data_IF_529756175804
#
_entry.id   IF_529756175804
#
_cell.length_a   1.000
_cell.length_b   1.000
_cell.length_c   1.000
_cell.angle_alpha   90.00
_cell.angle_beta   90.00
_cell.angle_gamma   90.00
#
_symmetry.space_group_name_H-M   'P 1'
#
loop_
_entity.id
_entity.type
_entity.pdbx_description
1 polymer ?
#
# COMPACT_ATOMS: atom_id res chain seq x y z
N UNK A 1 28.74 51.98 1.62
CA UNK A 1 28.21 51.44 2.45
C UNK A 1 26.39 51.88 1.85
N UNK A 2 25.89 52.14 1.25
CA UNK A 2 24.66 52.51 0.87
C UNK A 2 24.39 51.60 -0.22
N UNK A 3 25.51 51.80 -1.70
CA UNK A 3 25.23 50.80 -2.20
C UNK A 3 25.25 49.30 -2.25
N UNK A 4 25.86 48.80 -1.49
CA UNK A 4 25.86 47.50 -0.67
C UNK A 4 24.48 47.07 -0.11
N UNK A 5 24.22 48.11 0.86
CA UNK A 5 22.51 47.86 1.68
C UNK A 5 21.69 47.59 -0.01
N UNK A 6 22.20 48.91 -0.67
CA UNK A 6 20.77 48.14 -2.11
C UNK A 6 20.34 47.41 -2.48
N UNK A 7 21.84 46.67 -2.77
CA UNK A 7 21.90 45.16 -3.79
C UNK A 7 21.33 43.97 -2.62
N UNK A 8 21.99 44.41 -1.50
CA UNK A 8 21.62 43.38 -0.21
C UNK A 8 19.77 43.12 -0.28
N UNK A 9 18.96 44.81 -0.46
CA UNK A 9 17.94 44.68 -0.27
C UNK A 9 16.94 44.50 -2.00
N UNK A 10 17.65 44.43 -2.36
CA UNK A 10 17.45 43.71 -4.11
C UNK A 10 17.57 42.47 -4.04
N UNK A 11 18.42 41.81 -3.66
CA UNK A 11 19.14 40.19 -3.29
C UNK A 11 17.35 39.94 -2.43
N UNK A 12 17.49 40.10 -1.20
CA UNK A 12 15.94 40.08 -0.19
C UNK A 12 14.56 39.61 -1.02
N UNK A 13 14.62 40.77 -2.04
CA UNK A 13 13.15 40.99 -3.00
C UNK A 13 13.47 40.22 -3.31
N UNK A 14 14.12 39.92 -4.28
CA UNK A 14 14.42 38.76 -4.98
C UNK A 14 14.58 37.01 -4.71
N UNK A 15 15.09 37.05 -3.41
CA UNK A 15 14.81 35.78 -2.69
C UNK A 15 13.44 35.89 -1.99
N UNK A 16 12.68 36.72 -1.56
CA UNK A 16 11.18 37.09 -1.67
C UNK A 16 10.47 36.60 -2.85
N UNK A 17 10.71 37.02 -3.46
CA UNK A 17 9.63 36.76 -5.30
C UNK A 17 10.03 35.07 -5.30
N UNK A 18 11.29 35.04 -5.48
CA UNK A 18 11.18 33.40 -5.53
C UNK A 18 10.58 32.38 -4.64
N UNK A 19 10.91 32.57 -3.25
CA UNK A 19 9.96 32.04 -2.25
C UNK A 19 8.71 32.00 -2.70
N UNK A 20 8.04 33.32 -2.96
CA UNK A 20 6.32 33.24 -3.00
C UNK A 20 6.02 32.36 -4.44
N UNK A 21 7.18 32.43 -5.48
CA UNK A 21 6.61 32.01 -6.17
C UNK A 21 6.91 30.56 -6.49
N UNK A 22 7.98 29.44 -5.42
CA UNK A 22 7.86 28.70 -4.71
C UNK A 22 6.81 28.32 -4.11
N UNK A 23 5.79 28.84 -2.98
CA UNK A 23 4.91 28.82 -2.75
C UNK A 23 3.87 28.66 -3.23
N UNK A 24 4.07 29.46 -4.55
CA UNK A 24 1.94 29.56 -5.51
C UNK A 24 2.43 28.25 -6.23
N UNK A 25 3.33 27.00 -6.45
CA UNK A 25 3.25 25.49 -6.77
C UNK A 25 2.61 24.82 -5.98
N UNK A 26 2.43 25.00 -4.74
CA UNK A 26 2.21 23.80 -3.87
C UNK A 26 0.81 24.22 -3.57
N UNK A 27 0.08 24.83 -4.17
CA UNK A 27 -1.23 24.76 -3.84
C UNK A 27 -2.35 24.17 -4.59
N UNK A 28 -3.60 23.70 -4.21
CA UNK A 28 -4.55 22.98 -5.02
C UNK A 28 -5.34 21.77 -4.97
N UNK A 29 -5.89 20.95 -5.30
CA UNK A 29 -6.33 19.77 -4.72
C UNK A 29 -5.63 18.62 -6.22
N UNK A 30 -5.44 17.74 -5.21
CA UNK A 30 -4.58 16.32 -5.62
C UNK A 30 -5.50 14.92 -5.26
N UNK A 31 -6.10 14.07 -5.96
CA UNK A 31 -7.05 13.30 -5.55
C UNK A 31 -5.89 12.08 -5.90
N UNK A 32 -6.15 11.22 -5.06
CA UNK A 32 -4.85 10.63 -4.94
C UNK A 32 -5.80 9.28 -4.47
N UNK A 33 -5.35 7.66 -5.52
CA UNK A 33 -6.86 6.35 -5.28
C UNK A 33 -5.21 5.57 -4.63
N UNK A 34 -5.54 5.00 -3.38
CA UNK A 34 -4.81 3.53 -2.81
C UNK A 34 -5.67 2.42 -2.02
N UNK A 35 -4.76 1.54 -1.73
CA UNK A 35 -5.67 0.12 -0.56
C UNK A 35 -5.92 1.00 0.44
N UNK A 36 -7.16 0.57 0.96
CA UNK A 36 -7.70 0.85 2.15
C UNK A 36 -6.84 1.05 3.48
N UNK A 37 -6.38 -0.01 3.59
CA UNK A 37 -4.97 -0.26 4.50
C UNK A 37 -4.22 0.88 4.82
N UNK A 38 -3.71 1.16 3.12
CA UNK A 38 -2.36 1.83 3.07
C UNK A 38 -2.97 3.07 3.18
N UNK A 39 -4.15 3.56 2.96
CA UNK A 39 -4.78 5.01 3.57
C UNK A 39 -4.68 5.04 5.03
N UNK A 40 -5.01 4.29 5.85
CA UNK A 40 -5.46 4.31 6.99
C UNK A 40 -4.79 4.42 8.17
N UNK A 41 -3.62 3.02 7.73
CA UNK A 41 -2.44 2.57 8.75
C UNK A 41 -0.73 3.51 8.05
N UNK A 42 -0.86 3.60 7.12
CA UNK A 42 0.51 3.94 6.19
C UNK A 42 0.10 5.77 6.18
N UNK A 43 -0.63 6.26 5.29
CA UNK A 43 -0.70 7.89 4.81
C UNK A 43 -1.19 8.39 5.70
N UNK A 44 -2.17 8.47 6.50
CA UNK A 44 -3.48 9.06 7.37
C UNK A 44 -2.06 9.68 8.55
N UNK A 45 -1.63 8.68 9.20
CA UNK A 45 -0.86 9.31 10.35
C UNK A 45 0.76 9.76 10.04
N UNK A 46 0.93 9.66 8.75
CA UNK A 46 2.24 10.77 8.57
C UNK A 46 1.75 12.46 7.78
N UNK A 47 0.60 12.51 7.55
CA UNK A 47 -0.39 13.67 7.41
C UNK A 47 0.01 14.88 8.02
N UNK A 48 0.47 14.36 9.16
CA UNK A 48 0.42 15.96 10.05
C UNK A 48 1.87 16.47 9.70
N UNK A 49 2.28 16.05 9.48
CA UNK A 49 3.90 16.04 9.20
C UNK A 49 4.42 16.78 7.81
N UNK A 50 3.52 16.20 6.45
CA UNK A 50 3.37 16.46 5.21
C UNK A 50 2.48 17.88 5.37
N UNK A 51 1.37 18.26 5.87
CA UNK A 51 0.77 19.21 6.11
C UNK A 51 1.60 20.54 6.89
N UNK A 52 2.02 20.69 7.40
CA UNK A 52 3.39 21.06 7.99
C UNK A 52 4.39 21.84 7.24
N UNK A 53 4.72 21.19 6.01
CA UNK A 53 5.34 21.62 5.06
C UNK A 53 4.50 21.91 4.12
N UNK A 54 2.92 21.63 3.51
CA UNK A 54 2.66 21.54 2.63
C UNK A 54 0.62 21.67 2.46
N UNK A 55 0.67 23.24 3.40
CA UNK A 55 -0.06 23.74 4.18
C UNK A 55 -1.97 23.86 2.75
N UNK A 56 -1.05 24.35 1.84
CA UNK A 56 -2.35 24.33 0.82
C UNK A 56 -2.19 23.57 -0.31
N UNK A 57 -2.18 22.30 -0.09
CA UNK A 57 -2.25 21.28 -0.91
C UNK A 57 -3.53 20.89 -0.01
N UNK A 58 -4.99 20.63 -1.20
CA UNK A 58 -5.75 19.80 -0.55
C UNK A 58 -6.11 18.29 -0.83
N UNK A 59 -5.92 17.01 -0.13
CA UNK A 59 -5.45 15.82 -0.46
C UNK A 59 -6.95 15.57 -1.02
N UNK A 60 -7.42 14.84 -1.57
CA UNK A 60 -9.03 13.97 -1.87
C UNK A 60 -7.76 12.45 -2.20
N UNK A 61 -8.32 11.75 -0.39
CA UNK A 61 -8.00 10.13 -1.10
C UNK A 61 -9.27 9.02 -1.64
N UNK A 62 -9.14 8.02 -2.33
CA UNK A 62 -9.78 7.59 -2.56
C UNK A 62 -8.86 5.77 -1.69
N UNK A 63 -9.69 5.44 -1.35
CA UNK A 63 -9.32 4.04 -0.77
C UNK A 63 -10.33 2.78 -1.48
N UNK A 64 -9.34 1.97 -1.86
CA UNK A 64 -9.66 1.02 -2.98
C UNK A 64 -9.38 -0.32 -3.00
N UNK A 65 -9.60 -1.46 -2.87
CA UNK A 65 -8.92 -2.49 -3.28
C UNK A 65 -9.29 -3.13 -4.39
N UNK A 66 -10.49 -2.26 -5.16
CA UNK A 66 -10.48 -2.78 -6.40
C UNK A 66 -9.51 -2.66 -7.60
N UNK A 67 -9.38 -3.50 -8.66
CA UNK A 67 -8.43 -3.46 -9.68
C UNK A 67 -9.23 -2.23 -10.82
N UNK A 68 -10.68 -1.70 -10.43
CA UNK A 68 -11.21 -1.70 -11.84
C UNK A 68 -10.52 0.48 -11.84
N UNK A 69 -10.72 0.35 -13.78
CA UNK A 69 -10.02 1.63 -14.02
C UNK A 69 -9.85 2.86 -13.07
N UNK A 70 -8.83 3.30 -12.69
CA UNK A 70 -8.70 4.34 -12.42
C UNK A 70 -8.27 5.53 -13.00
N UNK A 71 -7.77 5.38 -13.97
CA UNK A 71 -7.91 6.18 -15.46
C UNK A 71 -9.23 7.00 -15.71
N UNK A 72 -10.42 6.34 -15.41
CA UNK A 72 -11.53 7.19 -15.87
C UNK A 72 -11.97 8.02 -15.18
N UNK A 73 -11.52 8.30 -13.90
CA UNK A 73 -12.17 9.17 -12.95
C UNK A 73 -11.42 10.44 -12.46
N UNK A 74 -10.58 10.68 -13.06
CA UNK A 74 -9.76 11.87 -13.00
C UNK A 74 -8.53 11.85 -12.04
N UNK A 75 -8.53 11.05 -11.07
CA UNK A 75 -7.03 10.76 -10.45
C UNK A 75 -5.77 11.40 -10.91
N UNK A 76 -4.92 11.85 -10.33
CA UNK A 76 -3.63 12.33 -10.50
C UNK A 76 -2.54 11.39 -10.17
N UNK A 77 -2.96 10.29 -9.36
CA UNK A 77 -1.84 9.34 -8.40
C UNK A 77 -2.83 8.31 -7.92
N UNK A 78 -2.02 6.94 -8.30
CA UNK A 78 -2.70 6.17 -7.29
C UNK A 78 -1.35 4.91 -6.78
N UNK A 79 -1.73 4.63 -5.81
CA UNK A 79 -0.83 3.52 -5.54
C UNK A 79 -1.16 2.43 -5.47
N UNK A 80 -0.19 1.21 -6.00
CA UNK A 80 -1.32 -0.21 -5.72
C UNK A 80 0.21 -1.43 -5.70
N UNK A 81 -0.80 -1.96 -5.02
CA UNK A 81 -0.04 -3.26 -4.74
C UNK A 81 -0.43 -4.69 -5.64
N UNK A 82 0.69 -5.47 -6.05
CA UNK A 82 0.97 -6.27 -7.47
C UNK A 82 1.13 -6.18 -8.63
N UNK A 83 1.42 -7.04 -9.39
CA UNK A 83 1.73 -7.26 -10.62
C UNK A 83 0.52 -5.97 -11.40
N UNK A 84 0.99 -4.95 -12.05
CA UNK A 84 0.55 -4.57 -13.34
C UNK A 84 -0.32 -4.46 -14.65
N UNK A 85 -0.82 -4.69 -14.84
CA UNK A 85 -1.40 -4.94 -16.05
C UNK A 85 -1.09 -3.59 -17.13
N UNK A 86 -0.92 -3.95 -18.18
CA UNK A 86 -0.71 -3.10 -19.48
C UNK A 86 -1.44 -1.87 -19.93
N UNK A 87 -0.75 -0.72 -18.43
CA UNK A 87 -1.42 0.12 -18.23
C UNK A 87 -0.92 1.19 -19.42
N UNK A 88 -1.45 2.42 -19.55
CA UNK A 88 -1.11 3.28 -19.64
C UNK A 88 0.01 4.40 -19.00
N UNK A 89 -0.08 4.10 -17.87
CA UNK A 89 0.44 4.54 -16.83
C UNK A 89 2.06 4.34 -16.50
N UNK A 90 2.80 5.77 -15.87
CA UNK A 90 4.28 5.51 -15.43
C UNK A 90 3.79 4.98 -14.18
N UNK A 91 4.95 3.72 -14.06
CA UNK A 91 5.13 2.98 -12.43
C UNK A 91 6.32 3.66 -11.73
N UNK A 92 6.22 3.98 -10.70
CA UNK A 92 7.54 4.33 -9.91
C UNK A 92 7.72 3.08 -8.72
N UNK A 93 8.56 2.75 -9.18
CA UNK A 93 8.56 1.06 -8.23
C UNK A 93 9.23 1.62 -6.80
N UNK A 94 8.08 1.37 -5.55
CA UNK A 94 8.69 1.34 -4.28
C UNK A 94 9.53 0.38 -3.41
N UNK A 95 9.18 -0.48 -3.62
CA UNK A 95 9.82 -1.88 -3.33
C UNK A 95 9.10 -3.08 -3.20
N UNK A 96 9.50 -4.23 -3.10
CA UNK A 96 8.49 -5.79 -2.86
C UNK A 96 8.07 -6.04 -1.41
N UNK A 97 7.10 -6.18 -1.14
CA UNK A 97 6.55 -6.35 0.14
C UNK A 97 6.74 -7.67 0.55
N UNK A 98 7.44 -8.50 1.42
CA UNK A 98 7.03 -9.43 1.79
C UNK A 98 5.67 -10.09 2.17
N UNK A 99 5.32 -11.33 1.52
CA UNK A 99 3.91 -12.07 1.76
C UNK A 99 4.49 -12.92 2.91
N UNK A 100 3.52 -13.02 4.08
CA UNK A 100 3.12 -13.89 5.41
C UNK A 100 2.22 -14.99 4.97
N UNK A 101 1.86 -16.06 5.80
CA UNK A 101 0.69 -16.89 5.86
C UNK A 101 0.91 -17.08 7.27
N UNK A 102 -1.10 -16.33 8.03
CA UNK A 102 -1.20 -16.75 9.06
C UNK A 102 -2.44 -17.42 9.16
N UNK A 103 -2.87 -17.53 10.83
CA UNK A 103 -4.03 -18.17 11.04
C UNK A 103 -3.93 -17.53 12.34
N UNK A 104 -5.44 -16.86 12.99
CA UNK A 104 -5.58 -16.87 14.49
C UNK A 104 -5.16 -18.56 15.56
N UNK A 105 -4.89 -18.26 16.75
CA UNK A 105 -4.24 -19.13 17.76
C UNK A 105 -5.42 -20.05 17.61
N UNK A 106 -6.47 -19.65 17.84
CA UNK A 106 -7.75 -20.69 17.75
C UNK A 106 -7.94 -21.46 17.46
N UNK A 107 -7.82 -21.20 15.56
CA UNK A 107 -7.95 -21.81 14.46
C UNK A 107 -7.03 -23.01 14.71
N UNK A 108 -5.72 -22.83 14.94
CA UNK A 108 -4.34 -23.37 14.89
C UNK A 108 -4.89 -24.39 16.23
N UNK A 109 -5.32 -24.03 17.07
CA UNK A 109 -5.79 -24.98 18.48
C UNK A 109 -6.72 -26.53 18.18
N UNK A 110 -7.62 -25.59 17.14
CA UNK A 110 -8.84 -26.89 16.58
C UNK A 110 -8.17 -27.61 15.07
N UNK A 111 -7.22 -26.51 14.76
CA UNK A 111 -7.11 -27.85 13.47
C UNK A 111 -5.35 -28.45 13.17
N UNK A 112 -4.78 -28.13 14.51
CA UNK A 112 -3.40 -27.64 14.20
C UNK A 112 -2.32 -26.52 13.32
N UNK A 113 -1.43 -27.06 14.30
CA UNK A 113 -0.41 -26.05 13.27
C UNK A 113 0.15 -26.36 11.67
N UNK A 114 0.03 -26.60 10.60
CA UNK A 114 0.91 -27.08 9.51
C UNK A 114 2.27 -26.55 9.48
N UNK A 115 3.44 -27.93 9.14
CA UNK A 115 4.47 -27.64 8.94
C UNK A 115 4.66 -27.89 7.55
N UNK A 116 3.92 -28.96 6.69
CA UNK A 116 4.39 -28.79 4.91
C UNK A 116 2.83 -28.88 4.98
N UNK A 117 3.32 -28.57 3.49
CA UNK A 117 2.45 -28.34 2.42
C UNK A 117 0.97 -29.46 2.58
N UNK A 118 1.75 -30.34 2.51
CA UNK A 118 0.59 -32.17 2.67
C UNK A 118 -0.62 -31.43 3.84
N UNK A 119 -0.35 -30.96 5.09
CA UNK A 119 -1.01 -30.84 6.39
C UNK A 119 -2.27 -29.91 5.24
N UNK A 120 -1.87 -29.01 4.69
CA UNK A 120 -3.20 -28.13 4.15
C UNK A 120 -4.43 -29.05 3.77
N UNK A 121 -4.31 -30.00 3.23
CA UNK A 121 -5.43 -30.70 3.45
C UNK A 121 -6.43 -30.76 4.57
N UNK A 122 -5.96 -30.47 5.43
CA UNK A 122 -7.35 -30.74 6.64
C UNK A 122 -7.25 -29.26 6.98
N UNK A 123 -6.68 -27.97 6.22
CA UNK A 123 -6.99 -26.59 6.50
C UNK A 123 -7.66 -25.96 5.89
N UNK A 124 -8.48 -25.09 6.02
CA UNK A 124 -9.42 -24.50 5.14
C UNK A 124 -8.66 -23.05 5.01
N UNK A 125 -8.65 -22.42 3.81
CA UNK A 125 -8.24 -20.90 2.76
C UNK A 125 -9.34 -20.35 2.91
N UNK A 126 -9.26 -19.22 3.35
CA UNK A 126 -10.19 -17.69 2.93
C UNK A 126 -9.57 -17.50 1.43
N UNK A 127 -10.29 -17.10 0.63
CA UNK A 127 -9.59 -16.33 -0.44
C UNK A 127 -10.18 -14.83 -0.40
N UNK A 128 -8.84 -14.54 -0.81
CA UNK A 128 -8.90 -12.91 -1.41
C UNK A 128 -9.52 -13.18 -3.13
N UNK A 129 -11.27 -12.77 -2.74
CA UNK A 129 -11.75 -12.78 -3.91
C UNK A 129 -11.36 -11.75 -5.18
N UNK A 130 -10.56 -12.08 -6.03
CA UNK A 130 -10.08 -11.05 -7.32
C UNK A 130 -11.39 -11.37 -8.31
N UNK A 131 -10.53 -11.31 -9.74
CA UNK A 131 -11.71 -11.12 -10.54
C UNK A 131 -12.61 -12.47 -10.68
N UNK A 132 -14.14 -12.23 -11.40
CA UNK A 132 -14.63 -13.35 -11.50
C UNK A 132 -14.21 -14.60 -12.20
N UNK A 133 -14.02 -15.69 -11.26
CA UNK A 133 -14.38 -16.85 -12.23
C UNK A 133 -12.77 -17.48 -12.10
N UNK A 134 -11.86 -16.51 -10.67
CA UNK A 134 -11.06 -16.82 -10.57
C UNK A 134 -10.79 -18.50 -9.73
N UNK A 135 -9.84 -19.62 -9.73
CA UNK A 135 -10.02 -20.54 -8.96
C UNK A 135 -9.88 -20.05 -7.66
N UNK A 136 -10.92 -20.89 -6.14
CA UNK A 136 -11.02 -20.95 -5.27
C UNK A 136 -10.59 -21.95 -4.34
N UNK A 137 -10.00 -21.74 -3.46
CA UNK A 137 -8.93 -22.64 -2.49
C UNK A 137 -7.51 -22.42 -3.27
N UNK A 138 -7.03 -21.37 -3.64
CA UNK A 138 -5.37 -21.68 -4.14
C UNK A 138 -4.18 -21.41 -3.25
N UNK A 139 -4.29 -21.70 -2.41
CA UNK A 139 -3.16 -21.49 -1.75
C UNK A 139 -1.52 -21.36 -2.84
N UNK A 140 -0.47 -19.92 -2.37
CA UNK A 140 0.21 -19.87 -3.24
C UNK A 140 1.31 -20.04 -2.59
N UNK A 141 2.56 -20.46 -3.29
CA UNK A 141 3.77 -20.40 -2.89
C UNK A 141 5.05 -20.14 -3.97
N UNK A 142 6.12 -19.89 -3.30
CA UNK A 142 7.58 -19.27 -4.21
C UNK A 142 7.58 -20.67 -5.79
N UNK A 143 7.27 -21.75 -5.54
CA UNK A 143 7.90 -22.88 -6.80
C UNK A 143 6.26 -23.29 -7.05
N UNK A 144 4.93 -23.06 -6.16
CA UNK A 144 3.53 -23.26 -7.03
C UNK A 144 2.39 -23.17 -5.87
N UNK A 145 1.73 -24.04 -6.49
CA UNK A 145 0.33 -23.98 -5.75
C UNK A 145 -0.36 -25.20 -4.97
N UNK A 146 -1.13 -25.31 -4.06
CA UNK A 146 -2.02 -25.91 -3.96
C UNK A 146 -3.35 -25.81 -3.49
N UNK A 147 -4.47 -27.00 -4.12
CA UNK A 147 -5.86 -26.77 -3.76
C UNK A 147 -5.54 -27.44 -2.59
N UNK A 148 -7.19 -26.21 -2.03
CA UNK A 148 -7.36 -26.59 -0.81
C UNK A 148 -8.89 -26.14 -0.77
N UNK A 149 -9.84 -26.94 0.60
CA UNK A 149 -10.83 -26.27 0.48
C UNK A 149 -11.22 -25.57 1.22
N UNK A 150 -12.13 -24.24 0.75
CA UNK A 150 -12.16 -22.75 1.22
C UNK A 150 -13.13 -22.38 2.31
N UNK A 151 -12.64 -21.93 2.87
CA UNK A 151 -14.32 -21.67 3.66
C UNK A 151 -15.02 -20.34 3.41
N UNK A 152 -14.64 -18.88 2.49
CA UNK A 152 -14.81 -18.16 2.48
C UNK A 152 -14.48 -16.95 1.40
N UNK A 153 -14.98 -16.57 0.67
CA UNK A 153 -14.07 -15.25 0.09
C UNK A 153 -14.41 -14.40 0.29
N UNK A 154 -13.69 -13.11 0.29
CA UNK A 154 -13.47 -11.35 0.23
C UNK A 154 -12.89 -10.63 -0.37
N UNK A 155 -13.44 -9.70 -0.65
CA UNK A 155 -12.36 -8.88 -1.70
C UNK A 155 -11.81 -7.49 -1.49
N UNK A 156 -11.64 -7.21 0.45
CA UNK A 156 -10.72 -6.17 0.82
C UNK A 156 -9.94 -6.94 1.81
N UNK A 157 -8.76 -6.20 2.35
CA UNK A 157 -7.81 -6.88 3.35
C UNK A 157 -8.78 -6.88 4.56
N UNK A 158 -9.29 -5.57 5.23
CA UNK A 158 -9.85 -5.57 6.62
C UNK A 158 -10.70 -7.55 6.66
N UNK A 159 -11.80 -7.30 6.09
CA UNK A 159 -12.56 -8.53 5.86
C UNK A 159 -11.52 -9.90 5.92
N UNK A 160 -10.53 -9.95 4.98
CA UNK A 160 -9.46 -10.96 5.02
C UNK A 160 -8.90 -10.87 6.60
N UNK A 161 -8.32 -10.20 6.85
CA UNK A 161 -7.74 -10.43 8.47
C UNK A 161 -8.98 -10.58 9.34
N UNK A 162 -10.23 -9.90 9.34
CA UNK A 162 -11.03 -10.49 9.84
C UNK A 162 -11.75 -11.80 10.13
N UNK A 163 -11.79 -12.40 8.83
CA UNK A 163 -12.24 -13.73 9.07
C UNK A 163 -10.98 -14.75 9.72
N UNK A 164 -9.75 -14.45 9.56
CA UNK A 164 -8.64 -15.20 10.25
C UNK A 164 -8.70 -15.46 11.35
N UNK A 165 -9.44 -13.94 12.40
CA UNK A 165 -9.28 -13.81 13.49
C UNK A 165 -10.34 -14.46 14.35
N UNK A 166 -11.50 -14.28 13.12
CA UNK A 166 -12.61 -14.86 13.58
C UNK A 166 -12.43 -16.55 13.71
N UNK A 167 -11.01 -16.93 12.97
CA UNK A 167 -10.70 -18.51 13.04
C UNK A 167 -11.25 -19.13 12.34
N UNK A 168 -11.55 -18.62 10.73
CA UNK A 168 -12.44 -19.52 9.80
C UNK A 168 -11.38 -19.92 8.47
N UNK A 169 -9.94 -19.84 8.82
CA UNK A 169 -9.12 -20.04 7.78
C UNK A 169 -7.57 -20.10 7.97
N UNK A 170 -6.46 -19.84 7.03
CA UNK A 170 -5.50 -19.20 6.27
C UNK A 170 -5.38 -18.61 5.44
N UNK A 171 -4.83 -17.46 6.07
CA UNK A 171 -4.65 -16.52 5.02
C UNK A 171 -3.00 -15.77 4.51
N UNK A 172 -3.51 -15.23 3.16
CA UNK A 172 -2.17 -15.00 2.60
C UNK A 172 -1.75 -12.93 1.92
N UNK A 173 -1.17 -12.75 3.02
CA UNK A 173 -1.12 -11.21 2.78
C UNK A 173 0.59 -10.60 2.86
N UNK A 174 0.80 -9.16 2.76
CA UNK A 174 1.63 -8.80 3.14
C UNK A 174 2.02 -8.37 4.24
N UNK A 175 3.33 -8.80 5.02
CA UNK A 175 3.26 -8.59 6.48
C UNK A 175 3.00 -7.50 6.85
N UNK A 176 3.16 -6.27 6.46
CA UNK A 176 2.56 -4.99 7.27
C UNK A 176 1.62 -4.71 7.52
N UNK A 177 0.22 -5.68 6.66
CA UNK A 177 -1.01 -5.48 7.65
C UNK A 177 -1.18 -6.27 8.62
N UNK A 178 -0.40 -7.49 9.16
CA UNK A 178 -0.91 -8.25 10.02
C UNK A 178 0.45 -8.10 11.22
N UNK A 179 1.50 -7.39 11.07
CA UNK A 179 2.73 -6.91 12.29
C UNK A 179 2.73 -7.06 13.46
N UNK A 180 1.19 -5.98 13.90
CA UNK A 180 0.80 -5.79 15.27
C UNK A 180 -0.05 -7.03 15.51
N UNK A 181 -0.57 -8.03 14.66
CA UNK A 181 -1.70 -8.69 15.01
C UNK A 181 -0.55 -9.67 15.64
N UNK A 182 0.34 -10.15 15.18
CA UNK A 182 1.44 -11.24 15.10
C UNK A 182 2.10 -10.62 16.50
N UNK A 183 2.40 -9.40 16.27
CA UNK A 183 3.04 -9.26 17.66
C UNK A 183 2.26 -9.35 18.65
N UNK A 184 1.11 -8.72 18.75
CA UNK A 184 -0.13 -9.61 19.55
C UNK A 184 -0.23 -10.80 19.84
N UNK A 185 0.06 -12.00 19.27
CA UNK A 185 -0.38 -13.41 19.28
C UNK A 185 -1.71 -13.50 18.86
N UNK A 186 -2.35 -12.42 18.20
CA UNK A 186 -3.74 -12.82 17.76
C UNK A 186 -3.67 -13.79 16.30
N UNK A 187 -3.10 -13.47 15.63
CA UNK A 187 -2.45 -14.24 14.00
C UNK A 187 -1.31 -14.92 14.84
N UNK A 188 -0.99 -16.22 14.43
CA UNK A 188 0.48 -16.77 14.17
C UNK A 188 0.64 -17.45 12.71
N UNK A 189 1.87 -16.57 12.72
CA UNK A 189 2.59 -17.28 11.23
C UNK A 189 2.35 -18.59 11.21
N UNK A 190 2.12 -19.17 10.05
CA UNK A 190 2.68 -20.30 9.14
C UNK A 190 2.98 -21.00 8.24
N UNK A 191 3.75 -21.81 7.89
CA UNK A 191 4.01 -22.37 6.56
C UNK A 191 5.78 -21.39 6.40
N UNK A 192 6.03 -20.48 7.33
CA UNK A 192 7.27 -19.74 6.75
C UNK A 192 7.91 -19.88 5.99
N UNK A 193 8.22 -21.21 5.72
CA UNK A 193 8.97 -21.70 4.35
C UNK A 193 8.36 -21.86 2.99
N UNK A 194 7.02 -21.86 2.95
CA UNK A 194 6.04 -21.73 1.85
C UNK A 194 5.53 -20.54 1.86
N UNK A 195 6.00 -19.35 1.48
CA UNK A 195 5.13 -18.02 1.44
C UNK A 195 5.42 -17.80 -0.30
N UNK A 196 4.07 -16.91 -0.46
CA UNK A 196 3.65 -16.90 -1.97
C UNK A 196 4.51 -15.68 -2.12
N UNK A 197 4.85 -15.51 -3.44
CA UNK A 197 5.94 -14.52 -3.91
C UNK A 197 6.11 -13.40 -3.84
N UNK A 198 6.68 -12.51 -3.29
CA UNK A 198 6.75 -11.25 -3.03
C UNK A 198 5.61 -10.15 -3.68
N UNK A 199 4.91 -9.16 -3.33
CA UNK A 199 3.94 -8.26 -4.50
C UNK A 199 4.92 -6.47 -4.22
N UNK A 200 4.86 -6.30 -5.88
CA UNK A 200 5.32 -4.92 -6.45
C UNK A 200 4.70 -4.10 -5.49
N UNK A 201 5.13 -3.16 -4.77
CA UNK A 201 4.31 -2.00 -4.70
C UNK A 201 5.10 -0.71 -5.20
N UNK A 202 4.27 0.18 -6.03
CA UNK A 202 3.98 0.49 -7.05
C UNK A 202 3.31 2.26 -6.98
N UNK A 203 3.88 3.55 -7.37
CA UNK A 203 2.83 4.70 -7.25
C UNK A 203 2.86 4.76 -8.69
N UNK A 204 2.03 4.84 -9.53
CA UNK A 204 1.27 4.58 -10.83
C UNK A 204 0.63 6.50 -11.17
N UNK A 205 0.77 6.83 -12.46
CA UNK A 205 0.49 8.70 -12.48
C UNK A 205 0.23 8.14 -13.83
N UNK A 206 -0.35 9.19 -14.64
CA UNK A 206 -0.85 8.96 -16.03
C UNK A 206 0.69 10.15 -16.57
N UNK A 207 0.99 9.17 -17.74
CA UNK A 207 2.16 9.91 -18.81
C UNK A 207 1.70 11.05 -19.64
N UNK A 208 1.92 12.00 -18.85
CA UNK A 208 1.96 13.80 -19.13
C UNK A 208 2.64 14.70 -19.41
N UNK A 209 3.29 15.23 -20.51
CA UNK A 209 4.15 15.88 -20.97
C UNK A 209 4.67 17.25 -19.46
N UNK A 210 3.74 16.90 -18.81
CA UNK A 210 3.68 18.13 -18.04
C UNK A 210 3.23 17.23 -16.33
N UNK A 211 4.25 17.49 -15.13
CA UNK A 211 3.88 17.21 -13.88
C UNK A 211 3.75 18.41 -12.65
N UNK A 212 2.32 18.64 -12.33
CA UNK A 212 2.22 19.66 -11.64
C UNK A 212 3.52 19.73 -10.52
N UNK A 213 4.27 20.44 -9.68
CA UNK A 213 4.99 20.32 -8.87
C UNK A 213 4.55 19.53 -7.29
N UNK A 214 3.04 19.88 -6.70
CA UNK A 214 2.40 19.58 -6.26
C UNK A 214 2.36 18.21 -6.09
N UNK A 215 2.02 17.56 -7.29
CA UNK A 215 2.06 15.93 -7.59
C UNK A 215 3.03 15.32 -7.06
N UNK A 216 4.71 15.67 -7.70
CA UNK A 216 5.93 15.12 -7.61
C UNK A 216 6.20 14.99 -6.44
N UNK A 217 5.63 16.45 -5.53
CA UNK A 217 6.67 16.64 -3.99
C UNK A 217 5.73 15.62 -3.43
N UNK A 218 4.15 15.33 -3.26
CA UNK A 218 3.70 14.52 -2.56
C UNK A 218 3.78 12.99 -3.47
N UNK A 219 4.28 12.20 -4.30
CA UNK A 219 4.62 10.96 -5.21
C UNK A 219 6.31 10.84 -4.37
N UNK A 220 6.76 11.72 -3.98
CA UNK A 220 8.26 11.68 -3.32
C UNK A 220 8.04 10.89 -1.94
N UNK A 221 7.34 12.02 -1.25
CA UNK A 221 6.90 12.43 -0.15
C UNK A 221 6.47 10.38 0.38
N UNK A 222 5.37 10.54 -0.44
CA UNK A 222 4.30 8.95 -0.47
C UNK A 222 5.42 7.81 -0.44
N UNK A 223 6.27 7.70 -1.24
CA UNK A 223 7.43 7.05 -1.69
C UNK A 223 7.79 6.25 -0.38
N UNK A 224 8.47 7.42 0.09
CA UNK A 224 9.45 7.20 0.88
C UNK A 224 8.63 6.96 2.34
N UNK A 225 7.35 7.37 2.50
CA UNK A 225 6.60 6.62 3.92
C UNK A 225 6.23 5.43 3.85
N UNK A 226 5.46 5.19 2.17
CA UNK A 226 5.31 3.67 2.17
C UNK A 226 6.72 2.25 2.27
N UNK A 227 8.04 3.13 1.91
CA UNK A 227 9.75 2.28 1.56
C UNK A 227 9.90 2.54 3.52
N UNK A 228 9.29 3.10 4.30
CA UNK A 228 9.63 3.13 5.69
C UNK A 228 8.47 2.04 5.92
N UNK A 229 7.54 2.28 5.92
CA UNK A 229 6.56 1.54 6.78
C UNK A 229 5.95 0.09 6.07
N UNK A 230 6.09 0.03 4.78
CA UNK A 230 6.12 -1.34 3.94
C UNK A 230 7.19 -2.66 3.58
N UNK A 231 7.44 -2.06 2.98
CA UNK A 231 9.25 -2.03 2.59
C UNK A 231 10.37 -2.69 3.84
N UNK A 232 10.65 -1.36 4.68
CA UNK A 232 11.85 -2.07 5.35
C UNK A 232 11.21 -2.21 6.94
N UNK A 233 10.64 -3.06 7.17
CA UNK A 233 9.90 -3.52 8.66
C UNK A 233 11.07 -4.67 8.82
N UNK A 234 11.96 -4.34 10.05
CA UNK A 234 13.27 -4.61 10.72
C UNK A 234 13.37 -3.42 11.81
#
# INVERSE_FOLDING_TARGET
ILPECQNLLFDYEQLEQLIQAQKQHYRGTLKISMPSRIVHQVIIPELPDFYSRYPDIHLQLHSSDDITDLIEKGIDCVVRVGQLDNSSLIAKFVGNLIMVNCASADYLEQYGIPEQLEDLSQHKLINYAGAVGEKQGVFLYQDGAVMMDSALSVNNTEAYIAAAIAGLGIIQLPYYDVQDKIEQGTLVEVLSTYTAQSLPLNILYPNRSYIPKRLEIFMEWARDVLYKKCIVIF
#
